data_IF_664273676516
#
_entry.id   IF_664273676516
#
_cell.length_a   1.000
_cell.length_b   1.000
_cell.length_c   1.000
_cell.angle_alpha   90.00
_cell.angle_beta   90.00
_cell.angle_gamma   90.00
#
_symmetry.space_group_name_H-M   'P 1'
#
loop_
_entity.id
_entity.type
_entity.pdbx_description
1 polymer ?
#
# COMPACT_ATOMS: atom_id res chain seq x y z
N UNK A 1 -2.14 22.95 6.41
CA UNK A 1 -2.22 22.79 7.34
C UNK A 1 -2.55 21.73 8.38
N UNK A 2 -2.03 21.26 9.30
CA UNK A 2 -2.65 19.78 9.67
C UNK A 2 -3.93 20.29 10.79
N UNK A 3 -3.86 21.73 11.27
CA UNK A 3 -5.06 22.29 12.11
C UNK A 3 -6.09 22.48 11.12
N UNK A 4 -6.24 22.14 10.20
CA UNK A 4 -7.22 22.84 8.89
C UNK A 4 -8.00 21.33 8.52
N UNK A 5 -7.11 20.39 9.33
CA UNK A 5 -8.43 19.09 9.13
C UNK A 5 -8.17 18.24 10.43
N UNK A 6 -8.13 19.23 11.34
CA UNK A 6 -8.63 18.13 12.85
C UNK A 6 -7.12 18.18 13.83
N UNK A 7 -6.23 18.19 12.96
CA UNK A 7 -5.20 17.99 13.46
C UNK A 7 -4.07 19.18 14.53
N UNK A 8 -2.92 18.63 15.02
CA UNK A 8 -1.90 20.28 15.62
C UNK A 8 -1.43 20.82 14.85
N UNK A 9 -1.60 22.20 15.19
CA UNK A 9 -1.12 22.98 14.16
C UNK A 9 0.68 22.84 13.80
N UNK A 10 0.48 22.54 12.70
CA UNK A 10 1.78 21.59 12.23
C UNK A 10 1.56 20.95 10.34
N UNK A 11 2.70 22.28 10.29
CA UNK A 11 3.12 22.01 9.00
C UNK A 11 2.74 20.50 8.13
N UNK A 12 1.98 19.99 7.22
CA UNK A 12 2.04 18.91 5.92
C UNK A 12 3.25 18.57 5.17
N UNK A 13 3.83 17.81 5.88
CA UNK A 13 5.15 17.21 4.97
C UNK A 13 4.87 16.07 3.92
N UNK A 14 4.19 16.20 2.58
CA UNK A 14 4.34 15.39 1.60
C UNK A 14 5.17 14.18 1.37
N UNK A 15 5.32 13.39 1.62
CA UNK A 15 6.55 12.57 0.97
C UNK A 15 5.86 11.61 0.30
N UNK A 16 6.00 11.13 -1.42
CA UNK A 16 5.77 11.09 -2.18
C UNK A 16 6.69 9.94 -2.93
N UNK A 17 6.01 8.91 -4.01
CA UNK A 17 7.06 8.21 -4.62
C UNK A 17 6.90 8.32 -5.93
N UNK A 18 8.45 8.07 -6.55
CA UNK A 18 8.58 7.95 -7.60
C UNK A 18 7.09 7.93 -8.63
N UNK A 19 7.01 8.07 -9.89
CA UNK A 19 5.96 7.75 -11.27
C UNK A 19 5.78 6.41 -11.61
N UNK A 20 7.14 5.72 -11.22
CA UNK A 20 7.33 4.51 -12.10
C UNK A 20 6.81 3.30 -10.78
N UNK A 21 6.68 3.94 -9.24
CA UNK A 21 5.64 3.16 -8.34
C UNK A 21 4.50 2.83 -8.29
N UNK A 22 4.42 1.26 -8.25
CA UNK A 22 3.13 0.65 -8.45
C UNK A 22 2.01 1.38 -7.22
N UNK A 23 2.71 1.53 -5.93
CA UNK A 23 1.67 2.04 -4.80
C UNK A 23 1.68 3.04 -4.84
N UNK A 24 2.37 3.98 -5.75
CA UNK A 24 1.81 5.30 -6.22
C UNK A 24 0.60 5.52 -7.02
N UNK A 25 0.84 4.26 -8.23
CA UNK A 25 -0.09 4.18 -9.39
C UNK A 25 -1.49 3.46 -8.30
N UNK A 26 -1.51 2.92 -7.75
CA UNK A 26 -2.52 2.43 -6.45
C UNK A 26 -3.31 3.56 -6.45
N UNK A 27 -2.85 4.15 -5.57
CA UNK A 27 -2.72 5.55 -4.83
C UNK A 27 -3.56 6.52 -5.52
N UNK A 28 -3.19 7.38 -6.68
CA UNK A 28 -3.72 7.74 -7.94
C UNK A 28 -4.84 7.56 -8.56
N UNK A 29 -5.22 6.11 -8.55
CA UNK A 29 -6.20 5.17 -9.09
C UNK A 29 -7.47 5.61 -8.45
N UNK A 30 -6.93 5.07 -7.13
CA UNK A 30 -8.47 4.66 -5.98
C UNK A 30 -8.42 5.73 -5.16
N UNK A 31 -7.25 6.27 -4.60
CA UNK A 31 -7.51 7.47 -3.65
C UNK A 31 -7.82 8.93 -4.75
N UNK A 32 -6.82 9.56 -5.09
CA UNK A 32 -6.75 11.06 -6.11
C UNK A 32 -7.55 11.00 -7.30
N UNK A 33 -8.21 9.92 -7.89
CA UNK A 33 -8.87 9.86 -8.98
C UNK A 33 -8.60 10.87 -10.13
N UNK A 34 -9.36 11.78 -10.14
CA UNK A 34 -9.58 12.96 -10.97
C UNK A 34 -8.31 13.99 -10.59
N UNK A 35 -7.64 14.24 -9.30
CA UNK A 35 -7.08 14.99 -8.79
C UNK A 35 -5.59 14.46 -9.16
N UNK A 36 -4.82 15.44 -10.02
CA UNK A 36 -3.13 15.11 -10.25
C UNK A 36 -2.35 15.56 -9.06
N UNK A 37 -1.62 14.63 -8.95
CA UNK A 37 -0.41 14.55 -7.66
C UNK A 37 0.36 15.63 -8.51
N UNK A 38 0.76 16.72 -7.75
CA UNK A 38 1.59 17.77 -7.96
C UNK A 38 2.91 17.41 -7.24
N UNK A 39 4.05 17.47 -7.91
CA UNK A 39 5.20 17.16 -8.18
C UNK A 39 6.20 17.94 -7.20
N UNK A 40 5.60 18.80 -7.79
CA UNK A 40 6.31 20.27 -6.94
C UNK A 40 6.39 20.54 -5.61
N UNK A 41 5.25 19.68 -4.88
CA UNK A 41 5.04 19.50 -3.39
C UNK A 41 5.64 18.36 -2.53
N UNK A 42 6.34 18.54 -1.31
CA UNK A 42 7.19 17.54 -0.63
C UNK A 42 8.30 16.78 -1.15
N UNK A 43 8.56 15.74 -0.26
CA UNK A 43 9.63 15.05 -1.27
C UNK A 43 9.19 13.79 -1.87
N UNK A 44 10.79 12.89 -2.55
CA UNK A 44 10.16 11.73 -3.48
C UNK A 44 11.18 10.74 -2.31
N UNK A 45 10.58 9.44 -2.43
CA UNK A 45 11.40 8.39 -1.98
C UNK A 45 11.32 6.99 -2.63
N UNK A 46 12.42 6.43 -3.24
CA UNK A 46 12.15 5.57 -4.00
C UNK A 46 11.62 4.31 -3.87
N UNK A 47 11.53 3.97 -2.12
CA UNK A 47 10.81 2.43 -1.78
C UNK A 47 9.73 2.76 -0.30
N UNK A 48 9.36 1.95 -0.31
CA UNK A 48 8.54 1.81 0.70
C UNK A 48 9.54 1.58 2.58
N UNK A 49 10.44 0.78 2.38
CA UNK A 49 11.49 1.17 3.57
C UNK A 49 11.71 2.51 3.49
N UNK A 50 12.07 3.27 2.75
CA UNK A 50 12.38 5.08 2.78
C UNK A 50 11.33 6.15 3.41
N UNK A 51 10.23 5.08 2.54
CA UNK A 51 9.07 6.41 3.35
C UNK A 51 8.84 5.94 4.51
N UNK A 52 8.84 4.73 5.01
CA UNK A 52 8.55 4.84 6.42
C UNK A 52 9.69 5.82 7.65
N UNK A 53 11.14 5.20 6.89
CA UNK A 53 11.68 5.94 7.57
C UNK A 53 11.99 7.67 7.53
N UNK A 54 11.33 8.25 6.52
CA UNK A 54 11.12 9.18 6.02
C UNK A 54 9.64 9.89 6.90
N UNK A 55 8.96 8.70 7.04
CA UNK A 55 7.54 9.36 7.91
C UNK A 55 7.59 9.60 9.32
N UNK A 56 8.33 8.40 10.01
CA UNK A 56 8.82 8.50 11.19
C UNK A 56 9.64 9.31 11.86
N UNK A 57 10.56 10.07 11.21
CA UNK A 57 11.68 10.95 10.90
C UNK A 57 11.51 12.27 11.21
N UNK A 58 10.06 12.70 10.33
CA UNK A 58 9.76 14.35 10.15
C UNK A 58 8.30 14.42 10.52
N UNK A 59 8.53 15.02 11.10
CA UNK A 59 7.49 15.92 11.95
C UNK A 59 6.18 16.66 10.82
N UNK A 60 4.92 16.07 11.25
CA UNK A 60 3.51 16.51 10.30
C UNK A 60 3.95 16.01 8.79
N UNK A 61 4.92 14.57 8.99
CA UNK A 61 4.77 13.70 7.25
C UNK A 61 3.50 13.04 7.11
N UNK A 62 3.19 13.03 5.70
CA UNK A 62 2.33 12.08 5.48
C UNK A 62 2.37 11.45 4.05
N UNK A 63 2.44 9.95 4.02
CA UNK A 63 2.79 9.39 2.64
C UNK A 63 1.49 8.20 2.85
N UNK A 64 1.72 7.16 1.75
CA UNK A 64 1.17 6.22 1.36
C UNK A 64 1.92 5.00 1.45
N UNK A 65 0.98 3.61 1.64
CA UNK A 65 2.58 2.72 2.04
C UNK A 65 1.29 1.36 2.19
N UNK A 66 2.33 -0.01 1.99
CA UNK A 66 1.46 -1.13 1.74
C UNK A 66 1.29 -1.47 3.64
N UNK A 67 0.04 -2.37 3.59
CA UNK A 67 0.12 -2.70 4.66
C UNK A 67 0.94 -3.76 5.61
N UNK A 68 2.12 -4.48 4.62
CA UNK A 68 2.91 -5.50 4.83
C UNK A 68 4.00 -4.43 6.12
N UNK A 69 3.98 -2.87 6.00
CA UNK A 69 4.61 -2.04 6.81
C UNK A 69 3.94 -2.14 8.37
N UNK A 70 2.81 -2.57 8.54
CA UNK A 70 1.88 -2.11 9.63
C UNK A 70 1.96 -3.73 9.93
N UNK A 71 2.95 -4.45 10.18
CA UNK A 71 2.67 -6.01 10.89
C UNK A 71 4.27 -6.18 11.50
N UNK A 72 3.83 -7.53 12.47
CA UNK A 72 5.36 -7.50 13.18
C UNK A 72 5.92 -6.22 14.20
N UNK A 73 7.13 -6.14 13.91
CA UNK A 73 8.15 -5.12 14.61
C UNK A 73 7.32 -3.98 14.45
N UNK A 74 6.68 -4.04 13.14
CA UNK A 74 6.10 -2.51 12.16
C UNK A 74 4.82 -1.84 12.78
N UNK A 75 4.54 -3.24 13.28
CA UNK A 75 2.76 -2.41 13.75
C UNK A 75 2.49 -1.28 14.22
N UNK A 76 3.58 -0.69 15.46
CA UNK A 76 3.04 0.46 15.84
C UNK A 76 4.42 1.23 15.42
N UNK A 77 4.66 1.06 14.43
CA UNK A 77 5.91 2.19 13.67
C UNK A 77 5.30 3.20 12.57
N UNK A 78 4.10 3.38 12.80
CA UNK A 78 3.05 4.01 12.04
C UNK A 78 1.95 4.34 12.64
N UNK A 79 1.02 5.83 12.36
CA UNK A 79 0.02 6.01 12.41
C UNK A 79 -0.49 5.77 11.59
N UNK A 80 -1.47 5.41 11.14
CA UNK A 80 -2.87 5.18 10.20
C UNK A 80 -3.60 6.21 10.11
N UNK A 81 -3.98 6.41 8.82
CA UNK A 81 -5.34 7.39 8.98
C UNK A 81 -6.65 6.42 7.85
N UNK A 82 -7.38 6.76 8.53
CA UNK A 82 -9.02 5.47 8.05
C UNK A 82 -9.26 6.71 6.72
N UNK A 83 -9.47 6.04 5.33
CA UNK A 83 -10.31 6.56 4.29
C UNK A 83 -11.90 6.43 4.67
N UNK A 84 -12.61 7.33 4.31
CA UNK A 84 -14.02 7.56 4.93
C UNK A 84 -14.65 6.36 5.88
N UNK A 85 -13.50 6.64 6.88
CA UNK A 85 -14.08 6.28 8.18
C UNK A 85 -13.47 4.98 8.75
N UNK A 86 -13.13 3.89 7.16
CA UNK A 86 -12.53 2.82 7.39
C UNK A 86 -11.17 2.76 7.54
N UNK A 87 -10.94 1.55 8.24
CA UNK A 87 -9.58 0.98 7.96
C UNK A 87 -8.76 0.43 7.12
N UNK A 88 -7.72 0.24 6.98
CA UNK A 88 -7.55 -0.67 5.60
C UNK A 88 -6.99 -2.22 6.11
N UNK A 89 -8.06 -2.80 6.87
CA UNK A 89 -8.29 -4.19 8.08
C UNK A 89 -8.29 -4.68 6.60
N UNK A 90 -8.66 -5.69 6.31
CA UNK A 90 -8.54 -7.00 5.49
C UNK A 90 -9.83 -7.06 5.12
N UNK A 91 -10.96 -7.18 6.14
CA UNK A 91 -12.58 -7.39 6.08
C UNK A 91 -12.83 -6.25 5.13
N UNK A 92 -12.28 -4.53 5.73
CA UNK A 92 -12.80 -3.42 4.74
C UNK A 92 -12.28 -3.22 3.66
N UNK A 93 -10.85 -4.29 3.25
CA UNK A 93 -10.14 -4.36 1.90
C UNK A 93 -10.98 -4.92 1.11
N UNK A 94 -11.81 -6.39 1.74
CA UNK A 94 -12.15 -7.29 1.02
C UNK A 94 -13.53 -6.92 0.49
N UNK A 95 -14.33 -6.33 1.52
CA UNK A 95 -15.68 -5.98 1.22
C UNK A 95 -16.02 -4.62 0.48
N UNK A 96 -14.90 -3.89 -0.18
CA UNK A 96 -14.59 -2.69 -1.02
C UNK A 96 -14.78 -1.61 -0.45
N UNK A 97 -14.86 -1.36 1.42
CA UNK A 97 -15.19 -0.19 2.15
C UNK A 97 -14.23 0.53 2.26
N UNK A 98 -12.80 -0.12 2.23
CA UNK A 98 -11.27 0.43 2.31
C UNK A 98 -10.88 0.52 0.54
N UNK A 99 -11.20 1.64 -0.13
CA UNK A 99 -10.61 1.89 -1.78
C UNK A 99 -9.06 1.54 -1.99
N UNK A 100 -8.15 2.06 -1.18
CA UNK A 100 -6.81 1.90 -1.57
C UNK A 100 -6.03 0.70 -1.26
N UNK A 101 -6.29 -0.61 -2.35
CA UNK A 101 -5.58 -1.68 -2.64
C UNK A 101 -4.98 -1.73 -3.90
N UNK A 102 -4.38 -2.76 -4.20
CA UNK A 102 -3.96 -3.39 -5.83
C UNK A 102 -3.62 -4.92 -5.69
N UNK A 103 -3.53 -5.62 -6.98
CA UNK A 103 -3.34 -6.72 -6.92
C UNK A 103 -1.83 -6.53 -7.55
N UNK A 104 -0.79 -7.58 -6.68
CA UNK A 104 0.71 -7.93 -7.44
C UNK A 104 0.70 -8.95 -8.40
N UNK A 105 1.44 -8.98 -9.66
CA UNK A 105 1.58 -9.65 -10.08
C UNK A 105 2.57 -10.40 -10.75
N UNK A 106 2.50 -11.36 -10.53
CA UNK A 106 3.86 -12.55 -11.66
C UNK A 106 3.42 -12.74 -12.92
N UNK A 107 4.39 -11.81 -14.15
CA UNK A 107 4.54 -11.76 -15.65
C UNK A 107 5.45 -12.84 -16.51
N UNK A 108 4.61 -13.01 -17.18
CA UNK A 108 5.66 -14.07 -17.81
C UNK A 108 5.28 -13.55 -19.84
N UNK A 109 6.58 -13.77 -20.19
CA UNK A 109 6.21 -13.62 -21.61
C UNK A 109 6.02 -15.15 -22.53
N UNK A 110 4.80 -15.33 -22.90
CA UNK A 110 4.34 -16.53 -22.94
C UNK A 110 3.71 -17.75 -22.08
N UNK A 111 3.61 -19.03 -22.30
CA UNK A 111 3.25 -19.96 -21.06
C UNK A 111 4.72 -20.19 -20.30
N UNK A 112 4.22 -20.12 -19.06
CA UNK A 112 5.81 -20.28 -17.87
C UNK A 112 5.87 -21.85 -18.38
N UNK A 113 6.70 -22.46 -18.22
CA UNK A 113 7.65 -23.53 -18.06
C UNK A 113 8.10 -23.97 -16.84
N UNK A 114 8.45 -24.99 -16.32
CA UNK A 114 9.15 -25.44 -15.21
C UNK A 114 10.59 -24.91 -15.58
N UNK A 115 11.12 -24.45 -14.46
CA UNK A 115 10.88 -24.38 -13.25
C UNK A 115 10.03 -22.65 -13.05
N UNK A 116 9.78 -22.17 -13.81
CA UNK A 116 8.59 -20.76 -13.29
C UNK A 116 7.85 -21.14 -13.01
N UNK A 117 6.95 -22.21 -13.88
CA UNK A 117 5.58 -22.40 -13.84
C UNK A 117 5.01 -23.22 -11.68
N UNK A 118 5.81 -24.19 -11.45
CA UNK A 118 6.01 -24.61 -10.74
C UNK A 118 6.12 -23.30 -9.01
N UNK A 119 7.48 -22.66 -9.36
CA UNK A 119 7.03 -21.26 -8.69
C UNK A 119 5.80 -20.51 -8.67
N UNK A 120 5.68 -20.21 -9.35
CA UNK A 120 4.07 -19.56 -9.97
C UNK A 120 2.92 -20.50 -8.98
N UNK A 121 2.87 -21.50 -9.38
CA UNK A 121 1.79 -22.30 -8.71
C UNK A 121 2.04 -22.66 -7.03
N UNK A 122 3.33 -22.67 -6.62
CA UNK A 122 3.91 -22.93 -5.42
C UNK A 122 3.43 -21.43 -4.55
N UNK A 123 3.68 -19.89 -4.98
CA UNK A 123 3.59 -19.08 -4.52
C UNK A 123 1.53 -18.44 -4.47
N UNK A 124 0.87 -19.29 -5.24
CA UNK A 124 -0.34 -18.76 -5.66
C UNK A 124 -1.70 -19.78 -4.90
N UNK A 125 -0.57 -21.05 -4.30
CA UNK A 125 -1.21 -22.05 -3.65
C UNK A 125 -2.08 -22.19 -2.36
N UNK A 126 -2.62 -22.86 -1.71
CA UNK A 126 -2.82 -22.66 -0.10
C UNK A 126 -1.64 -22.67 1.02
N UNK A 127 -0.45 -23.69 0.36
CA UNK A 127 0.49 -23.84 1.27
C UNK A 127 1.22 -22.58 1.58
N UNK A 128 1.59 -21.70 0.25
CA UNK A 128 1.95 -19.97 0.49
C UNK A 128 0.65 -19.39 1.16
N UNK A 129 -0.57 -19.60 1.32
CA UNK A 129 -1.13 -18.22 1.76
C UNK A 129 -1.51 -17.76 2.52
N UNK A 130 -1.27 -18.82 3.95
CA UNK A 130 -0.56 -18.58 5.23
C UNK A 130 0.74 -17.45 5.10
N UNK A 131 1.37 -17.93 4.58
CA UNK A 131 2.76 -17.22 4.85
C UNK A 131 2.37 -15.65 4.71
N UNK A 132 1.34 -15.26 3.19
CA UNK A 132 1.17 -14.13 2.88
C UNK A 132 0.68 -13.58 3.93
N UNK A 133 -0.34 -14.19 4.75
CA UNK A 133 -0.92 -13.33 5.86
C UNK A 133 -0.47 -13.25 7.21
N UNK A 134 0.67 -13.61 6.96
CA UNK A 134 2.11 -13.28 8.34
C UNK A 134 3.05 -12.25 7.71
N UNK A 135 3.01 -12.33 6.20
CA UNK A 135 3.33 -11.07 5.71
C UNK A 135 2.84 -9.57 5.37
N UNK A 136 1.24 -9.70 6.44
CA UNK A 136 0.60 -8.43 5.84
C UNK A 136 -0.01 -8.48 4.54
N UNK A 137 0.12 -9.18 3.71
CA UNK A 137 -0.93 -9.71 2.13
C UNK A 137 -2.10 -9.78 2.77
N UNK A 138 -2.93 -9.74 1.72
CA UNK A 138 -4.54 -10.92 1.65
C UNK A 138 -4.09 -11.66 0.47
N UNK A 139 -4.57 -13.20 0.48
CA UNK A 139 -4.25 -13.62 -0.50
C UNK A 139 -5.62 -13.32 -1.85
N UNK A 140 -4.90 -13.66 -3.21
CA UNK A 140 -5.69 -13.50 -4.29
C UNK A 140 -7.38 -13.72 -4.07
N UNK A 141 -7.37 -15.41 -3.67
CA UNK A 141 -8.32 -16.01 -3.49
C UNK A 141 -9.59 -15.50 -2.20
N UNK A 142 -9.62 -15.08 -1.89
CA UNK A 142 -10.29 -13.80 -0.66
C UNK A 142 -10.37 -12.15 -1.28
N UNK A 143 -9.80 -12.01 -2.17
CA UNK A 143 -10.13 -10.73 -2.98
C UNK A 143 -10.91 -10.89 -4.26
N UNK A 144 -11.78 -12.21 -4.45
CA UNK A 144 -12.54 -12.47 -5.21
C UNK A 144 -13.86 -11.58 -5.77
N UNK A 145 -13.71 -10.63 -6.41
CA UNK A 145 -15.02 -9.62 -6.53
C UNK A 145 -14.80 -8.50 -7.18
N UNK A 146 -13.68 -7.82 -6.26
CA UNK A 146 -13.04 -6.54 -6.55
C UNK A 146 -12.54 -6.10 -7.36
N UNK A 147 -13.24 -5.07 -8.03
CA UNK A 147 -12.72 -4.37 -9.24
C UNK A 147 -12.30 -2.51 -8.63
#
# INVERSE_FOLDING_TARGET
NWKEVGGKDEKINVINRPASSGTRAAFEKKVMKEVKINDSVGTVQDSNGAVEQAVNSTPGAVSYLANSYLIGDKKDALKTVQIDGKDSSTENITSGAYPFYSYEYMITNGDAKSPVKEYIEYISGDEFSNKLVEMGYIPASEMSGLE
#
